data_IF_850194700107
#
_entry.id   IF_850194700107
#
_cell.length_a   1.000
_cell.length_b   1.000
_cell.length_c   1.000
_cell.angle_alpha   90.00
_cell.angle_beta   90.00
_cell.angle_gamma   90.00
#
_symmetry.space_group_name_H-M   'P 1'
#
loop_
_entity.id
_entity.type
_entity.pdbx_description
1 polymer ?
#
# COMPACT_ATOMS: atom_id res chain seq x y z
N UNK A 1 -10.09 13.42 8.41
CA UNK A 1 -10.46 11.79 9.29
C UNK A 1 -10.69 10.87 8.48
N UNK A 2 -10.10 9.75 8.76
CA UNK A 2 -9.85 8.64 8.28
C UNK A 2 -10.71 7.78 8.69
N UNK A 3 -11.36 7.14 8.37
CA UNK A 3 -11.72 5.50 8.95
C UNK A 3 -11.38 4.32 7.71
N UNK A 4 -11.48 3.14 8.97
CA UNK A 4 -11.25 1.62 8.72
C UNK A 4 -12.43 1.16 8.55
N UNK A 5 -13.08 0.59 7.60
CA UNK A 5 -14.54 0.41 7.32
C UNK A 5 -14.57 -1.43 6.58
N UNK A 6 -14.45 -2.19 7.33
CA UNK A 6 -14.72 -3.43 6.37
C UNK A 6 -15.96 -3.34 5.61
N UNK A 7 -17.29 -2.88 6.02
CA UNK A 7 -18.26 -3.27 5.27
C UNK A 7 -18.15 -2.50 4.32
N UNK A 8 -18.39 -2.43 3.03
CA UNK A 8 -19.35 -1.48 2.25
C UNK A 8 -20.16 -0.72 1.91
N UNK A 9 -21.27 -1.92 3.25
CA UNK A 9 -22.56 -0.97 2.55
C UNK A 9 -22.72 0.48 3.78
N UNK A 10 -21.89 0.50 4.73
CA UNK A 10 -21.70 1.71 5.13
C UNK A 10 -20.89 2.50 4.90
N UNK A 11 -19.96 2.24 4.30
CA UNK A 11 -19.15 3.37 3.46
C UNK A 11 -19.95 4.69 3.06
N UNK A 12 -21.20 5.05 2.65
CA UNK A 12 -21.80 6.15 2.24
C UNK A 12 -22.30 6.28 3.79
N UNK A 13 -22.77 6.09 4.72
CA UNK A 13 -23.00 6.36 6.18
C UNK A 13 -21.47 7.00 6.63
N UNK A 14 -20.45 6.28 6.38
CA UNK A 14 -19.24 7.53 7.33
C UNK A 14 -19.16 8.27 6.37
N UNK A 15 -19.01 8.61 4.99
CA UNK A 15 -18.88 9.79 4.27
C UNK A 15 -19.64 11.05 4.84
N UNK A 16 -21.35 10.71 4.62
CA UNK A 16 -22.70 11.50 4.69
C UNK A 16 -23.36 12.11 5.69
N UNK A 17 -22.57 10.75 6.80
CA UNK A 17 -23.41 11.43 8.19
C UNK A 17 -22.29 11.30 9.19
N UNK A 18 -20.93 10.66 9.06
CA UNK A 18 -19.94 11.02 9.56
C UNK A 18 -19.07 11.72 9.71
N UNK A 19 -18.82 12.24 8.40
CA UNK A 19 -18.44 13.21 7.81
C UNK A 19 -16.78 13.29 7.91
N UNK A 20 -16.17 11.42 7.87
CA UNK A 20 -15.44 11.21 7.26
C UNK A 20 -14.69 11.61 6.35
N UNK A 21 -13.76 12.66 5.95
CA UNK A 21 -13.25 12.83 4.52
C UNK A 21 -12.55 11.32 3.53
N UNK A 22 -11.49 10.51 4.13
CA UNK A 22 -11.82 9.50 3.53
C UNK A 22 -12.36 7.98 4.26
N UNK A 23 -12.23 6.79 3.41
CA UNK A 23 -12.20 5.42 3.92
C UNK A 23 -10.91 4.76 3.40
N UNK A 24 -10.33 4.23 3.71
CA UNK A 24 -9.35 2.88 3.13
C UNK A 24 -9.98 2.11 2.03
N UNK A 25 -10.05 1.75 1.04
CA UNK A 25 -10.48 0.99 -0.06
C UNK A 25 -9.64 -0.38 0.23
N UNK A 26 -10.13 -0.83 1.21
CA UNK A 26 -9.27 -2.68 1.97
C UNK A 26 -10.21 -3.73 1.03
N UNK A 27 -11.60 -3.42 1.36
CA UNK A 27 -12.31 -4.47 1.04
C UNK A 27 -12.35 -4.57 -0.41
N UNK A 28 -12.60 -3.56 -1.27
CA UNK A 28 -12.58 -3.52 -2.61
C UNK A 28 -11.65 -3.68 -3.69
N UNK A 29 -10.73 -2.27 -3.87
CA UNK A 29 -9.11 -2.17 -4.37
C UNK A 29 -8.98 -2.89 -3.85
N UNK A 30 -8.07 -3.09 -2.88
CA UNK A 30 -6.92 -3.45 -1.98
C UNK A 30 -6.75 -5.37 -2.12
N UNK A 31 -8.02 -5.35 -1.60
CA UNK A 31 -8.20 -7.47 -1.54
C UNK A 31 -8.22 -7.87 -3.33
N UNK A 32 -9.33 -6.79 -4.18
CA UNK A 32 -8.79 -7.66 -5.43
C UNK A 32 -7.67 -7.26 -6.13
N UNK A 33 -6.88 -6.10 -6.14
CA UNK A 33 -5.20 -6.56 -6.24
C UNK A 33 -4.76 -7.38 -5.75
N UNK A 34 -4.45 -7.72 -4.48
CA UNK A 34 -4.01 -8.72 -3.94
C UNK A 34 -4.48 -10.32 -4.55
N UNK A 35 -5.89 -10.57 -4.83
CA UNK A 35 -6.08 -11.61 -5.49
C UNK A 35 -5.82 -11.65 -6.90
N UNK A 36 -5.73 -10.48 -7.15
CA UNK A 36 -5.41 -10.52 -9.34
C UNK A 36 -3.86 -11.10 -8.74
N UNK A 37 -3.07 -10.39 -7.82
CA UNK A 37 -1.43 -10.62 -8.13
C UNK A 37 -1.09 -12.15 -7.41
N UNK A 38 -2.04 -12.62 -7.15
CA UNK A 38 -2.09 -13.92 -6.10
C UNK A 38 -2.45 -15.37 -7.36
N UNK A 39 -3.04 -14.50 -8.90
CA UNK A 39 -3.97 -15.18 -9.96
C UNK A 39 -4.83 -15.94 -9.52
N UNK A 40 -5.48 -15.44 -8.43
CA UNK A 40 -7.07 -16.28 -8.01
C UNK A 40 -8.16 -15.71 -8.35
N UNK A 41 -7.86 -14.15 -9.31
CA UNK A 41 -9.34 -13.53 -9.90
C UNK A 41 -8.61 -13.22 -11.79
N UNK A 42 -9.50 -12.57 -12.18
CA UNK A 42 -9.35 -11.92 -13.20
C UNK A 42 -8.78 -10.45 -13.02
N UNK A 43 -7.95 -9.97 -13.42
CA UNK A 43 -7.34 -8.46 -13.89
C UNK A 43 -8.71 -7.57 -14.09
N UNK A 44 -10.22 -8.29 -14.72
CA UNK A 44 -11.06 -7.59 -15.52
C UNK A 44 -12.33 -7.24 -13.91
N UNK A 45 -11.79 -8.20 -13.40
CA UNK A 45 -12.44 -7.26 -11.87
C UNK A 45 -12.37 -6.22 -11.39
N UNK A 46 -11.50 -5.49 -11.39
CA UNK A 46 -10.71 -4.64 -10.99
C UNK A 46 -11.85 -3.21 -11.69
N UNK A 47 -12.30 -3.20 -12.70
CA UNK A 47 -13.63 -3.01 -13.00
C UNK A 47 -14.87 -2.29 -12.66
N UNK A 48 -15.18 -3.51 -11.55
CA UNK A 48 -16.26 -3.78 -10.80
C UNK A 48 -16.13 -2.85 -9.24
N UNK A 49 -14.57 -2.94 -8.81
CA UNK A 49 -14.24 -2.48 -7.72
C UNK A 49 -14.46 -1.04 -8.12
N UNK A 50 -14.14 -0.32 -8.82
CA UNK A 50 -14.35 1.32 -8.45
C UNK A 50 -15.80 1.71 -9.09
N UNK A 51 -16.22 1.20 -10.01
CA UNK A 51 -17.86 0.82 -10.43
C UNK A 51 -18.71 0.95 -8.86
N UNK A 52 -18.45 -0.06 -8.35
CA UNK A 52 -19.04 0.45 -6.93
C UNK A 52 -19.10 1.30 -6.17
N UNK A 53 -17.84 2.04 -6.11
CA UNK A 53 -18.14 3.30 -5.29
C UNK A 53 -17.57 4.61 -6.13
N UNK A 54 -18.27 4.16 -7.29
CA UNK A 54 -18.11 5.81 -8.26
C UNK A 54 -18.64 6.55 -7.90
N UNK A 55 -19.41 6.70 -6.80
CA UNK A 55 -20.41 8.16 -6.29
C UNK A 55 -19.24 8.83 -5.12
N UNK A 56 -18.73 7.58 -4.27
CA UNK A 56 -17.54 8.22 -3.56
C UNK A 56 -16.58 8.00 -3.70
N UNK A 57 -15.70 7.92 -5.36
CA UNK A 57 -14.81 7.43 -5.45
C UNK A 57 -13.45 8.86 -4.81
N UNK A 58 -14.15 10.19 -4.54
CA UNK A 58 -13.34 11.19 -4.55
C UNK A 58 -12.51 10.96 -2.73
N UNK A 59 -13.89 10.01 -1.66
CA UNK A 59 -13.30 9.56 -0.57
C UNK A 59 -12.95 8.62 -0.72
N UNK A 60 -12.23 7.81 -1.06
CA UNK A 60 -11.42 6.57 -0.84
C UNK A 60 -10.08 6.32 -1.18
N UNK A 61 -9.09 6.42 -0.26
CA UNK A 61 -8.18 6.34 0.11
C UNK A 61 -7.22 4.95 -0.18
N UNK A 62 -6.79 4.93 -1.42
CA UNK A 62 -6.13 3.93 -2.24
C UNK A 62 -4.56 3.63 -1.43
N UNK A 63 -4.71 2.58 -1.10
CA UNK A 63 -3.03 2.02 -0.69
C UNK A 63 -2.65 0.34 -1.17
N UNK A 64 -1.62 -0.08 -0.79
CA UNK A 64 -0.91 -1.22 -1.08
C UNK A 64 -0.37 -2.03 0.40
N UNK A 65 0.03 -0.96 0.99
CA UNK A 65 0.52 -1.84 2.32
C UNK A 65 0.36 -0.75 3.37
N UNK A 66 -0.11 -1.41 4.57
CA UNK A 66 -0.21 -0.56 5.61
C UNK A 66 0.41 -1.44 7.18
N UNK A 67 0.35 -0.85 8.51
CA UNK A 67 0.33 -1.67 9.46
C UNK A 67 -0.66 -2.95 9.69
N UNK A 68 -1.57 -3.36 9.35
CA UNK A 68 -2.49 -4.36 9.20
C UNK A 68 -2.05 -5.39 8.06
N UNK A 69 -1.74 -5.10 7.17
CA UNK A 69 -1.42 -5.73 5.84
C UNK A 69 0.14 -6.04 5.78
N UNK A 70 -0.17 -7.53 4.77
CA UNK A 70 1.78 -7.73 4.86
C UNK A 70 1.98 -7.06 3.58
N UNK A 71 3.26 -6.84 4.05
CA UNK A 71 4.37 -6.15 2.74
C UNK A 71 4.27 -6.64 1.17
N UNK A 72 4.42 -6.53 0.33
CA UNK A 72 4.02 -6.87 -0.86
C UNK A 72 5.45 -7.95 -1.30
N UNK A 73 6.67 -7.31 -0.57
CA UNK A 73 8.18 -7.77 -1.43
C UNK A 73 8.52 -9.20 0.46
N UNK A 74 7.36 -9.34 1.20
CA UNK A 74 6.83 -10.50 1.73
C UNK A 74 7.06 -11.92 0.99
N UNK A 75 7.29 -13.20 1.72
CA UNK A 75 6.83 -14.59 1.34
C UNK A 75 5.07 -14.99 1.60
N UNK A 76 4.48 -13.87 2.33
CA UNK A 76 3.10 -13.78 2.64
C UNK A 76 2.23 -13.40 1.38
N UNK A 77 2.83 -12.52 0.76
CA UNK A 77 2.30 -11.60 -0.18
C UNK A 77 2.53 -11.91 -1.76
N UNK A 78 3.80 -11.07 -2.58
CA UNK A 78 4.16 -11.72 -3.55
C UNK A 78 5.81 -12.13 -3.72
N UNK A 79 6.32 -12.05 -2.66
CA UNK A 79 7.42 -12.31 -2.92
C UNK A 79 8.73 -11.39 -3.13
N UNK A 80 8.32 -10.46 -4.19
CA UNK A 80 9.01 -9.70 -4.84
C UNK A 80 8.30 -8.15 -4.72
N UNK A 81 9.09 -7.18 -4.51
CA UNK A 81 8.28 -5.80 -4.29
C UNK A 81 8.02 -5.32 -5.51
N UNK A 82 9.32 -6.09 -7.06
CA UNK A 82 8.49 -5.43 -8.41
C UNK A 82 7.49 -5.90 -8.55
N UNK A 83 6.71 -6.95 -8.34
CA UNK A 83 5.20 -7.60 -8.48
C UNK A 83 4.61 -6.47 -8.26
N UNK A 84 4.69 -5.44 -7.34
CA UNK A 84 3.59 -4.66 -7.06
C UNK A 84 3.77 -3.28 -7.69
N UNK A 85 4.61 -3.26 -9.30
CA UNK A 85 4.31 -2.55 -10.17
C UNK A 85 3.53 -2.22 -10.87
N UNK A 86 2.53 -3.21 -11.03
CA UNK A 86 1.23 -2.71 -11.46
C UNK A 86 -0.17 -2.69 -10.82
N UNK A 87 -0.10 -2.95 -9.49
CA UNK A 87 -0.99 -2.61 -8.52
C UNK A 87 -0.70 -1.22 -8.04
N UNK A 88 0.96 -0.55 -7.99
CA UNK A 88 0.83 0.82 -7.80
C UNK A 88 0.13 1.60 -8.59
N UNK A 89 0.73 1.57 -10.12
CA UNK A 89 -0.47 1.96 -11.53
C UNK A 89 -1.58 2.01 -11.41
N UNK A 90 -1.90 1.11 -10.96
CA UNK A 90 -4.13 0.80 -10.77
C UNK A 90 -4.34 2.07 -9.65
N UNK A 91 -3.57 1.78 -8.57
CA UNK A 91 -3.56 2.47 -7.37
C UNK A 91 -3.72 3.84 -7.70
N UNK A 92 -2.57 4.23 -8.07
CA UNK A 92 -2.17 5.53 -8.24
C UNK A 92 -3.25 6.97 -9.42
N UNK A 93 -3.71 5.88 -10.60
CA UNK A 93 -3.35 6.01 -11.63
C UNK A 93 -4.96 6.24 -12.48
N UNK A 94 -6.21 4.79 -11.40
CA UNK A 94 -6.88 4.98 -11.94
C UNK A 94 -8.14 5.99 -12.03
N UNK A 95 -8.16 6.79 -11.09
CA UNK A 95 -8.64 7.77 -10.51
C UNK A 95 -8.02 8.86 -9.74
N UNK A 96 -8.76 10.01 -9.76
CA UNK A 96 -7.73 11.15 -8.85
C UNK A 96 -8.46 10.98 -7.28
N UNK A 97 -8.35 10.14 -6.87
CA UNK A 97 -8.28 9.92 -5.20
C UNK A 97 -7.17 9.80 -4.40
N UNK A 98 -7.11 9.77 -3.04
CA UNK A 98 -5.69 9.93 -2.76
C UNK A 98 -4.82 8.48 -2.25
N UNK A 99 -3.31 8.53 -2.32
CA UNK A 99 -3.15 7.60 -2.31
C UNK A 99 -2.06 7.23 -1.51
N UNK A 100 -2.19 6.47 -0.27
CA UNK A 100 -1.42 6.41 1.16
C UNK A 100 -0.45 5.29 0.82
N UNK A 101 1.70 5.57 0.86
CA UNK A 101 2.15 5.05 0.42
C UNK A 101 2.76 4.80 2.37
N UNK A 102 3.06 3.28 2.58
CA UNK A 102 3.65 3.04 3.80
C UNK A 102 4.58 3.19 3.86
N UNK A 103 5.01 3.45 5.12
CA UNK A 103 7.01 3.58 5.32
C UNK A 103 7.57 2.61 4.60
N UNK A 104 8.80 2.84 3.70
CA UNK A 104 9.22 1.71 3.26
C UNK A 104 8.56 0.89 2.26
N UNK A 105 7.84 1.08 1.84
CA UNK A 105 7.35 0.67 0.43
C UNK A 105 7.89 0.75 -0.70
N UNK A 106 8.28 1.92 -1.01
CA UNK A 106 8.78 2.34 -2.15
C UNK A 106 10.47 2.06 -1.92
N UNK A 107 10.56 1.20 -1.32
CA UNK A 107 12.15 0.71 -0.61
C UNK A 107 11.83 -0.80 -0.90
N UNK A 108 10.84 -1.14 -0.60
CA UNK A 108 10.60 -2.90 -1.18
C UNK A 108 10.80 -3.66 0.03
N UNK A 109 10.39 -2.95 1.27
CA UNK A 109 10.24 -3.67 2.84
C UNK A 109 9.55 -5.26 2.88
N UNK A 110 10.47 -5.62 3.60
CA UNK A 110 9.67 -6.97 3.53
C UNK A 110 8.76 -7.26 4.79
N UNK A 111 9.37 -6.74 5.77
CA UNK A 111 8.37 -7.54 6.83
C UNK A 111 8.90 -8.44 7.24
N UNK A 112 9.64 -9.58 6.96
CA UNK A 112 10.25 -10.57 7.06
C UNK A 112 11.60 -10.95 8.23
N UNK A 113 12.17 -10.25 8.93
CA UNK A 113 12.77 -10.09 10.28
C UNK A 113 12.25 -10.62 11.12
N UNK A 114 12.93 -11.05 11.93
CA UNK A 114 12.58 -11.49 13.49
C UNK A 114 12.56 -10.09 14.24
N UNK A 115 11.90 -9.47 14.45
CA UNK A 115 11.86 -8.26 15.20
C UNK A 115 10.07 -7.95 15.54
N UNK A 116 10.32 -6.95 16.70
CA UNK A 116 9.17 -6.58 16.95
C UNK A 116 7.79 -7.24 17.78
N UNK A 117 6.72 -6.90 17.45
CA UNK A 117 5.39 -7.66 17.98
C UNK A 117 5.67 -9.26 17.18
N UNK A 118 5.36 -8.20 15.54
CA UNK A 118 4.34 -9.31 14.97
C UNK A 118 4.90 -10.20 14.48
N UNK A 119 6.81 -10.60 14.93
CA UNK A 119 7.57 -11.54 14.17
C UNK A 119 8.09 -11.67 12.60
N UNK A 120 8.20 -12.79 12.16
CA UNK A 120 8.17 -13.03 10.56
C UNK A 120 6.92 -13.01 9.81
N UNK A 121 6.05 -12.35 10.01
CA UNK A 121 4.88 -12.47 9.32
C UNK A 121 4.48 -11.88 8.19
N UNK A 122 5.59 -11.09 7.77
CA UNK A 122 5.69 -10.18 6.38
C UNK A 122 4.52 -8.75 6.94
N UNK A 123 4.41 -8.57 8.20
CA UNK A 123 4.00 -7.47 8.33
C UNK A 123 4.89 -6.13 9.31
N UNK A 124 4.73 -5.01 9.24
CA UNK A 124 5.18 -4.18 9.76
C UNK A 124 4.63 -3.03 10.69
N UNK A 125 4.10 -3.44 12.02
CA UNK A 125 2.56 -2.76 12.99
C UNK A 125 3.27 -1.61 13.38
N UNK A 126 2.49 -1.03 13.86
CA UNK A 126 2.61 0.12 14.81
C UNK A 126 3.00 0.00 15.90
N UNK A 127 3.20 -1.13 16.15
CA UNK A 127 3.38 -1.87 17.70
C UNK A 127 4.77 -2.50 17.85
N UNK A 128 5.46 -2.31 16.89
CA UNK A 128 7.03 -3.10 16.76
C UNK A 128 7.83 -1.66 16.30
N UNK A 129 9.01 -1.95 17.64
CA UNK A 129 9.74 -0.96 18.14
C UNK A 129 11.10 -1.88 17.63
N UNK A 130 11.24 -1.62 16.33
CA UNK A 130 12.71 -2.00 15.81
C UNK A 130 13.15 -1.08 15.01
N UNK A 131 14.51 -1.64 14.36
CA UNK A 131 15.12 -0.32 13.24
C UNK A 131 14.79 -1.79 12.19
N UNK A 132 14.24 -0.45 10.94
CA UNK A 132 13.77 -1.73 9.49
C UNK A 132 15.45 -0.86 9.18
N UNK A 133 15.84 -2.38 8.41
CA UNK A 133 17.48 -1.75 7.48
C UNK A 133 16.47 -1.11 6.31
N UNK A 134 15.80 -1.05 5.71
CA UNK A 134 15.46 -0.57 4.41
C UNK A 134 15.55 1.28 4.63
N UNK A 135 15.11 1.63 5.64
CA UNK A 135 14.63 2.88 6.43
C UNK A 135 15.99 3.23 7.20
N UNK A 136 17.07 2.41 7.48
CA UNK A 136 17.82 2.75 8.06
C UNK A 136 19.15 3.26 6.51
N UNK A 137 18.95 2.41 5.44
CA UNK A 137 19.86 2.78 4.32
C UNK A 137 19.43 4.12 3.48
N UNK A 138 18.31 4.36 3.50
CA UNK A 138 18.11 5.63 3.72
C UNK A 138 18.05 6.66 4.21
N UNK A 139 18.31 6.67 5.27
CA UNK A 139 18.47 7.78 6.54
C UNK A 139 19.65 7.82 6.14
N UNK A 140 20.28 7.07 6.04
CA UNK A 140 21.98 7.47 6.28
C UNK A 140 22.98 8.43 7.20
N UNK A 141 22.10 7.95 8.29
CA UNK A 141 22.62 8.38 9.57
C UNK A 141 22.40 9.68 9.98
N UNK A 142 21.43 10.41 8.97
CA UNK A 142 20.43 11.24 8.98
C UNK A 142 20.67 12.52 7.70
N UNK A 143 21.38 11.93 6.55
CA UNK A 143 22.32 12.31 5.84
C UNK A 143 20.65 12.80 4.37
N UNK A 144 19.56 11.73 4.34
CA UNK A 144 18.92 11.44 3.87
C UNK A 144 18.75 11.21 2.25
N UNK A 145 20.28 11.31 1.70
CA UNK A 145 20.81 10.87 0.53
C UNK A 145 20.43 9.97 -0.52
N UNK A 146 20.83 8.77 0.04
CA UNK A 146 20.19 7.16 -0.27
C UNK A 146 21.12 6.34 -0.28
N UNK A 147 22.30 7.13 -0.39
CA UNK A 147 23.85 6.65 -0.29
C UNK A 147 24.29 5.21 -0.34
N UNK A 148 23.51 4.97 0.82
CA UNK A 148 23.58 3.47 1.44
C UNK A 148 22.63 2.42 0.79
N UNK A 149 21.07 2.91 0.04
CA UNK A 149 20.59 2.56 -0.62
C UNK A 149 20.95 1.36 -2.13
N UNK A 150 20.75 0.11 -1.83
CA UNK A 150 21.14 -0.71 -3.00
C UNK A 150 20.31 -0.14 -4.46
N UNK A 151 20.84 -0.69 -5.52
CA UNK A 151 20.32 -0.27 -6.78
C UNK A 151 19.05 -1.26 -7.16
N UNK A 152 18.54 -1.86 -6.46
CA UNK A 152 17.13 -2.38 -6.55
C UNK A 152 16.29 -1.65 -5.45
N UNK A 153 16.87 -1.02 -4.69
CA UNK A 153 15.96 0.26 -3.60
C UNK A 153 15.76 1.41 -4.59
N UNK A 154 16.91 1.86 -4.76
CA UNK A 154 16.84 2.89 -5.99
C UNK A 154 16.04 2.80 -7.09
N UNK A 155 16.25 1.94 -8.01
CA UNK A 155 15.57 1.63 -8.68
C UNK A 155 13.76 1.66 -8.73
N UNK A 156 13.47 0.99 -7.66
CA UNK A 156 12.28 0.93 -6.86
C UNK A 156 11.28 2.05 -6.61
N UNK A 157 12.43 3.05 -6.00
CA UNK A 157 12.21 3.85 -5.03
C UNK A 157 11.85 5.32 -6.26
N UNK A 158 12.68 4.68 -7.54
CA UNK A 158 12.62 5.74 -8.73
C UNK A 158 11.62 5.88 -9.51
N UNK A 159 10.90 4.33 -9.84
CA UNK A 159 9.54 4.08 -10.12
C UNK A 159 8.56 4.66 -9.74
N UNK A 160 8.50 4.46 -8.45
CA UNK A 160 7.35 5.23 -7.03
C UNK A 160 7.58 6.49 -7.66
N UNK A 161 8.51 7.07 -7.45
CA UNK A 161 8.46 9.04 -7.85
C UNK A 161 8.00 9.22 -9.31
N UNK A 162 8.19 8.56 -10.50
CA UNK A 162 7.75 8.28 -11.58
C UNK A 162 6.27 8.18 -11.73
N UNK A 163 5.86 7.50 -10.99
CA UNK A 163 4.71 6.97 -11.07
C UNK A 163 3.96 8.25 -10.34
N UNK A 164 3.79 8.69 -9.27
CA UNK A 164 3.68 9.24 -8.03
C UNK A 164 3.13 10.75 -8.86
N UNK A 165 4.45 11.29 -10.07
CA UNK A 165 4.24 12.61 -10.39
C UNK A 165 3.20 12.66 -11.97
N UNK A 166 2.88 11.36 -11.53
CA UNK A 166 2.30 11.49 -13.08
C UNK A 166 0.68 11.49 -12.10
N UNK A 167 0.08 11.19 -11.13
CA UNK A 167 -1.00 10.81 -10.50
C UNK A 167 -1.50 12.23 -10.14
#
# INVERSE_FOLDING_TARGET
FIAEVYNPQLYRDYIYRGHFDYLYDKVGLYDKLKAVSAGWCSAKEITSCWQSVEDIQEHMLNFLENHDEQRIASDFFAGDALKGRPMLLVSALMNTNPMMIYFGQELGERGMDSEGFSGEDGRTTIFDYWTVDTIRRWRNGGKFDGALLTDAEKKLRDYYAQVLDMS
#
